data_IF_548095563858
#
_entry.id   IF_548095563858
#
_cell.length_a   1.000
_cell.length_b   1.000
_cell.length_c   1.000
_cell.angle_alpha   90.00
_cell.angle_beta   90.00
_cell.angle_gamma   90.00
#
_symmetry.space_group_name_H-M   'P 1'
#
loop_
_entity.id
_entity.type
_entity.pdbx_description
1 polymer ?
#
# COMPACT_ATOMS: atom_id res chain seq x y z
N UNK A 1 0.16 -8.79 -0.52
CA UNK A 1 0.51 -7.39 -0.75
C UNK A 1 1.24 -7.75 -1.94
N UNK A 2 1.40 -6.36 -3.06
CA UNK A 2 1.83 -6.20 -3.86
C UNK A 2 2.43 -4.87 -4.07
N UNK A 3 2.95 -4.73 -5.05
CA UNK A 3 3.97 -3.34 -5.05
C UNK A 3 4.15 -2.52 -6.58
N UNK A 4 3.48 -1.52 -6.40
CA UNK A 4 3.08 -0.78 -7.95
C UNK A 4 4.67 -0.27 -8.33
N UNK A 5 5.80 0.25 -9.21
CA UNK A 5 6.65 0.91 -9.79
C UNK A 5 6.29 1.73 -10.86
N UNK A 6 5.36 2.82 -10.62
CA UNK A 6 5.73 4.04 -11.53
C UNK A 6 6.64 4.07 -12.62
N UNK A 7 6.42 4.45 -13.31
CA UNK A 7 8.28 4.61 -14.27
C UNK A 7 8.92 6.19 -13.75
N UNK A 8 9.78 5.86 -13.73
CA UNK A 8 10.80 7.11 -12.32
C UNK A 8 11.43 7.76 -13.33
N UNK A 9 11.10 8.72 -13.58
CA UNK A 9 12.10 9.89 -14.24
C UNK A 9 12.79 10.54 -13.65
N UNK A 10 13.88 10.76 -13.81
CA UNK A 10 14.66 11.65 -12.59
C UNK A 10 14.83 10.87 -11.78
N UNK A 11 15.01 11.63 -10.50
CA UNK A 11 15.10 11.65 -8.96
C UNK A 11 14.13 10.70 -8.16
N UNK A 12 13.21 10.87 -8.22
CA UNK A 12 11.89 10.54 -7.70
C UNK A 12 11.73 8.49 -7.93
N UNK A 13 11.63 8.21 -7.27
CA UNK A 13 11.16 6.74 -7.16
C UNK A 13 10.17 5.66 -6.02
N UNK A 14 9.05 6.78 -6.85
CA UNK A 14 7.97 6.50 -6.45
C UNK A 14 7.43 4.83 -5.85
N UNK A 15 6.32 4.45 -4.69
CA UNK A 15 6.39 2.86 -5.21
C UNK A 15 4.68 3.05 -3.94
N UNK A 16 4.47 2.24 -4.73
CA UNK A 16 2.63 2.14 -4.10
C UNK A 16 2.29 0.88 -3.63
N UNK A 17 1.97 0.19 -2.67
CA UNK A 17 1.47 -0.79 -2.05
C UNK A 17 0.08 -0.90 -2.08
N UNK A 18 0.05 -2.38 -2.47
CA UNK A 18 -1.42 -2.18 -2.83
C UNK A 18 -1.88 -3.97 -2.06
N UNK A 19 -3.40 -3.98 -2.26
CA UNK A 19 -4.07 -5.12 -2.57
C UNK A 19 -5.21 -5.61 -3.29
N UNK A 20 -5.17 -7.09 -3.63
CA UNK A 20 -6.71 -7.14 -4.32
C UNK A 20 -7.66 -7.42 -3.28
N UNK A 21 -8.71 -6.58 -3.21
CA UNK A 21 -9.71 -7.55 -1.86
C UNK A 21 -10.66 -8.79 -2.73
N UNK A 22 -11.48 -9.38 -1.59
CA UNK A 22 -12.09 -10.59 -2.05
C UNK A 22 -12.93 -10.36 -3.69
N UNK A 23 -13.19 -9.25 -4.05
CA UNK A 23 -14.04 -8.49 -4.92
C UNK A 23 -12.97 -7.96 -5.82
N UNK A 24 -11.60 -8.78 -6.56
CA UNK A 24 -10.85 -8.30 -7.16
C UNK A 24 -10.56 -6.99 -7.46
N UNK A 25 -11.20 -5.85 -6.46
CA UNK A 25 -10.63 -4.60 -6.45
C UNK A 25 -9.28 -4.08 -5.83
N UNK A 26 -8.62 -3.28 -6.87
CA UNK A 26 -7.37 -3.02 -6.41
C UNK A 26 -7.27 -1.73 -5.36
N UNK A 27 -6.99 -1.94 -3.94
CA UNK A 27 -6.75 -0.89 -2.70
C UNK A 27 -5.51 -1.18 -2.70
N UNK A 28 -5.42 0.73 -3.00
CA UNK A 28 -4.13 1.11 -2.46
C UNK A 28 -4.13 1.86 -0.81
N UNK A 29 -2.76 0.97 -0.28
CA UNK A 29 -2.85 1.03 0.57
C UNK A 29 -1.69 2.12 1.21
N UNK A 30 -0.49 2.36 0.62
CA UNK A 30 0.61 3.18 0.72
C UNK A 30 1.36 4.21 -0.05
N UNK A 31 1.11 5.11 -0.57
CA UNK A 31 2.20 5.92 -1.53
C UNK A 31 3.47 6.40 -1.08
N UNK A 32 5.10 6.53 -1.54
CA UNK A 32 5.72 7.24 -1.14
C UNK A 32 6.76 7.15 -2.03
N UNK A 33 7.75 8.37 -1.92
CA UNK A 33 9.25 8.60 -2.43
C UNK A 33 10.05 7.35 -2.12
N UNK A 34 10.76 6.61 -2.50
CA UNK A 34 11.68 5.89 -2.10
C UNK A 34 12.95 6.76 -2.35
N UNK A 35 13.06 7.92 -2.41
CA UNK A 35 14.56 8.22 -2.16
C UNK A 35 15.31 8.08 -0.81
N UNK A 36 16.59 7.54 -0.82
CA UNK A 36 17.53 7.87 0.18
C UNK A 36 17.31 7.28 1.54
N UNK A 37 15.95 6.43 1.44
CA UNK A 37 15.73 5.94 2.78
C UNK A 37 15.11 4.41 2.96
N UNK A 38 15.57 3.75 2.06
CA UNK A 38 15.39 2.18 1.46
C UNK A 38 14.95 1.58 2.70
N UNK A 39 15.60 1.20 3.72
CA UNK A 39 15.27 0.29 4.70
C UNK A 39 14.01 0.49 5.33
N UNK A 40 14.57 2.19 6.30
CA UNK A 40 13.56 2.42 6.96
C UNK A 40 11.87 3.16 6.30
N UNK A 41 11.82 3.09 5.59
CA UNK A 41 10.61 3.13 4.26
C UNK A 41 10.12 2.10 4.08
N UNK A 42 10.60 1.46 4.03
CA UNK A 42 9.37 -0.26 3.66
C UNK A 42 9.06 -1.14 5.05
N UNK A 43 9.99 -0.99 6.03
CA UNK A 43 9.40 -0.72 7.25
C UNK A 43 8.05 -0.31 7.40
N UNK A 44 8.55 1.10 7.47
CA UNK A 44 6.97 1.78 8.25
C UNK A 44 5.61 2.24 7.20
N UNK A 45 6.14 1.57 5.98
CA UNK A 45 5.34 1.36 5.00
C UNK A 45 4.67 0.26 5.12
N UNK A 46 5.12 -1.30 5.31
CA UNK A 46 4.59 -1.94 5.64
C UNK A 46 3.31 -2.03 6.44
N UNK A 47 3.78 -1.78 7.76
CA UNK A 47 3.01 -1.56 9.02
C UNK A 47 1.82 -1.09 8.85
N UNK A 48 2.14 0.52 8.19
CA UNK A 48 0.95 1.15 8.04
C UNK A 48 -0.05 0.16 6.86
N UNK A 49 0.38 0.21 5.44
CA UNK A 49 -0.46 -1.15 4.84
C UNK A 49 -1.07 -2.18 5.39
N UNK A 50 -0.61 -2.87 5.99
CA UNK A 50 -1.20 -3.75 7.18
C UNK A 50 -2.47 -2.87 7.95
N UNK A 51 -2.34 -2.13 8.35
CA UNK A 51 -2.91 -1.41 9.24
C UNK A 51 -4.44 -1.03 8.55
N UNK A 52 -4.20 0.09 7.16
CA UNK A 52 -5.20 0.02 7.07
C UNK A 52 -5.73 -1.12 6.08
N UNK A 53 -5.40 -1.94 5.58
CA UNK A 53 -5.76 -3.30 4.91
C UNK A 53 -6.81 -3.74 5.96
N UNK A 54 -6.42 -3.90 7.19
CA UNK A 54 -7.08 -4.30 8.40
C UNK A 54 -8.26 -3.56 8.83
N UNK A 55 -8.56 -2.19 8.49
CA UNK A 55 -9.53 -1.26 8.92
C UNK A 55 -10.76 -1.36 7.57
N UNK A 56 -9.55 -1.51 6.51
CA UNK A 56 -10.79 -1.02 5.31
C UNK A 56 -11.55 -2.81 5.36
N UNK A 57 -11.10 -3.58 5.96
CA UNK A 57 -11.79 -4.85 5.90
C UNK A 57 -12.88 -5.04 7.08
N UNK A 58 -12.26 -4.76 8.25
CA UNK A 58 -13.87 -4.21 9.04
C UNK A 58 -14.46 -3.27 8.56
N UNK A 59 -14.34 -2.46 7.82
CA UNK A 59 -15.51 -1.25 7.51
C UNK A 59 -16.26 -1.82 6.27
N UNK A 60 -15.78 -2.92 5.58
CA UNK A 60 -16.81 -3.50 4.34
C UNK A 60 -17.42 -4.65 4.68
N UNK A 61 -16.40 -5.21 6.11
CA UNK A 61 -17.27 -6.66 6.25
C UNK A 61 -18.07 -6.72 7.81
N UNK A 62 -17.92 -5.54 7.97
CA UNK A 62 -18.40 -5.35 9.54
C UNK A 62 -19.95 -4.71 9.33
N UNK A 63 -20.43 -4.29 7.51
CA UNK A 63 -21.43 -3.87 7.04
C UNK A 63 -22.32 -4.79 6.67
N UNK A 64 -22.04 -5.94 6.36
CA UNK A 64 -22.44 -6.73 5.93
C UNK A 64 -23.26 -8.27 6.95
N UNK A 65 -22.90 -7.52 8.13
CA UNK A 65 -23.67 -8.59 8.91
C UNK A 65 -24.99 -7.89 9.81
#
# INVERSE_FOLDING_TARGET
MKELRPGSVGRSEIRILFVFDPKRQAIMLVGGDKQRRWNKWYKTAIEQAEARYLAWLEEQYSKEN
#
